data_IF_319801442873
#
_entry.id   IF_319801442873
#
_cell.length_a   1.000
_cell.length_b   1.000
_cell.length_c   1.000
_cell.angle_alpha   90.00
_cell.angle_beta   90.00
_cell.angle_gamma   90.00
#
_symmetry.space_group_name_H-M   'P 1'
#
loop_
_entity.id
_entity.type
_entity.pdbx_description
1 polymer ?
#
# COMPACT_ATOMS: atom_id res chain seq x y z
N UNK A 1 59.57 39.66 -45.10
CA UNK A 1 57.81 40.42 -45.52
C UNK A 1 57.27 40.02 -44.41
N UNK A 2 56.82 41.32 -43.19
CA UNK A 2 55.64 41.37 -42.35
C UNK A 2 54.36 40.70 -42.50
N UNK A 3 53.96 40.08 -42.01
CA UNK A 3 52.96 40.60 -41.28
C UNK A 3 52.42 39.44 -40.04
N UNK A 4 51.56 40.24 -39.08
CA UNK A 4 51.56 39.55 -37.62
C UNK A 4 49.92 39.91 -37.25
N UNK A 5 48.92 38.89 -37.11
CA UNK A 5 47.84 39.08 -36.67
C UNK A 5 47.38 37.75 -36.39
N UNK A 6 46.63 37.77 -35.34
CA UNK A 6 46.61 37.82 -33.88
C UNK A 6 44.88 37.78 -33.87
N UNK A 7 44.43 36.88 -33.01
CA UNK A 7 43.00 36.71 -31.76
C UNK A 7 42.18 35.84 -32.84
N UNK A 8 41.55 35.66 -32.28
CA UNK A 8 41.02 35.01 -30.81
C UNK A 8 40.65 33.41 -30.44
N UNK A 9 41.28 32.98 -29.11
CA UNK A 9 40.77 32.02 -28.48
C UNK A 9 39.19 31.76 -28.12
N UNK A 10 38.66 30.77 -29.07
CA UNK A 10 37.73 30.42 -28.65
C UNK A 10 37.54 29.83 -27.50
N UNK A 11 37.97 30.16 -26.22
CA UNK A 11 37.13 29.27 -25.20
C UNK A 11 36.17 29.70 -24.76
N UNK A 12 35.56 28.12 -25.79
CA UNK A 12 34.15 27.71 -25.55
C UNK A 12 34.31 27.45 -24.28
N UNK A 13 33.67 28.50 -23.54
CA UNK A 13 32.96 28.29 -22.33
C UNK A 13 31.68 27.38 -22.57
N UNK A 14 32.65 25.72 -22.51
CA UNK A 14 31.76 24.73 -21.73
C UNK A 14 31.08 25.23 -20.24
N UNK A 15 29.73 25.90 -20.53
CA UNK A 15 29.35 26.28 -19.19
C UNK A 15 28.88 25.04 -18.80
N UNK A 16 29.89 24.34 -18.27
CA UNK A 16 28.88 22.71 -17.62
C UNK A 16 28.18 23.22 -16.86
N UNK A 17 26.75 23.08 -16.94
CA UNK A 17 25.81 22.91 -16.12
C UNK A 17 26.54 22.51 -14.69
N UNK A 18 26.07 23.23 -13.40
CA UNK A 18 26.28 22.84 -12.25
C UNK A 18 26.13 21.25 -12.45
N UNK A 19 27.10 20.30 -12.00
CA UNK A 19 26.70 18.89 -12.53
C UNK A 19 26.52 18.45 -10.77
N UNK A 20 25.31 18.54 -10.45
CA UNK A 20 24.82 18.23 -9.29
C UNK A 20 25.53 16.40 -8.89
N UNK A 21 26.28 16.22 -8.26
CA UNK A 21 27.40 14.91 -7.87
C UNK A 21 26.06 13.72 -8.35
N UNK A 22 26.76 12.65 -9.02
CA UNK A 22 26.08 11.78 -9.51
C UNK A 22 24.84 11.32 -7.67
N UNK A 23 23.97 10.33 -7.92
CA UNK A 23 23.32 10.17 -6.57
C UNK A 23 23.84 9.40 -5.86
N UNK A 24 24.09 9.18 -4.39
CA UNK A 24 24.74 8.02 -3.81
C UNK A 24 23.83 6.57 -3.66
N UNK A 25 24.42 6.18 -4.68
CA UNK A 25 23.41 4.57 -4.24
C UNK A 25 23.46 3.76 -3.27
N UNK A 26 22.23 3.71 -2.44
CA UNK A 26 21.57 2.72 -1.05
C UNK A 26 21.22 1.80 -1.78
N UNK A 27 21.87 0.95 -0.54
CA UNK A 27 21.13 -0.50 -0.74
C UNK A 27 19.99 -1.16 0.22
N UNK A 28 18.85 -1.55 0.16
CA UNK A 28 18.20 -2.10 0.72
C UNK A 28 18.51 -2.44 2.29
N UNK A 29 18.07 -1.75 3.46
CA UNK A 29 18.07 -2.30 4.79
C UNK A 29 19.76 -1.98 4.97
N UNK A 30 20.28 -1.26 4.19
CA UNK A 30 21.64 -1.09 4.49
C UNK A 30 22.31 0.23 5.11
N UNK A 31 22.82 0.62 6.08
CA UNK A 31 23.29 1.63 6.73
C UNK A 31 24.35 2.44 5.29
N UNK A 32 23.86 3.76 5.19
CA UNK A 32 24.77 4.35 4.16
C UNK A 32 24.89 5.62 4.58
N UNK A 33 26.30 6.09 4.66
CA UNK A 33 26.56 7.82 4.58
C UNK A 33 26.03 9.06 3.61
N UNK A 34 25.09 9.60 3.64
CA UNK A 34 24.30 10.41 3.28
C UNK A 34 24.47 11.75 3.69
N UNK A 35 24.69 13.24 2.77
CA UNK A 35 25.13 14.29 3.68
C UNK A 35 24.95 14.50 5.00
N UNK A 36 26.09 13.74 5.67
CA UNK A 36 26.67 13.98 6.48
C UNK A 36 26.20 13.12 7.75
N UNK A 37 25.32 12.14 7.44
CA UNK A 37 24.47 11.48 8.80
C UNK A 37 23.98 10.38 7.63
N UNK A 38 23.60 8.94 8.78
CA UNK A 38 23.92 7.58 8.06
C UNK A 38 22.35 7.33 8.15
N UNK A 39 22.00 7.06 6.66
CA UNK A 39 20.64 6.50 6.54
C UNK A 39 20.20 5.47 5.67
N UNK A 40 19.43 4.65 6.80
CA UNK A 40 18.61 3.43 6.01
C UNK A 40 17.78 2.89 5.52
N UNK A 41 17.96 2.81 4.50
CA UNK A 41 16.17 2.44 3.35
C UNK A 41 15.90 1.35 3.16
N UNK A 42 14.82 1.08 4.30
CA UNK A 42 13.90 -0.35 4.24
C UNK A 42 12.59 -0.23 2.89
N UNK A 43 11.92 -1.13 2.38
CA UNK A 43 10.62 -1.21 2.17
C UNK A 43 10.00 -2.52 1.68
N UNK A 44 9.09 -2.33 1.76
CA UNK A 44 8.46 -3.72 1.57
C UNK A 44 6.88 -3.40 0.90
N UNK A 45 6.75 -4.63 -0.39
CA UNK A 45 6.10 -4.72 -0.86
C UNK A 45 4.82 -5.07 -0.73
N UNK A 46 3.56 -5.16 -0.53
CA UNK A 46 2.19 -6.01 -0.36
C UNK A 46 0.84 -5.72 -0.88
N UNK A 47 0.16 -6.83 -1.72
CA UNK A 47 -0.94 -6.38 -1.89
C UNK A 47 -1.94 -6.58 -0.53
N UNK A 48 -1.82 -6.80 0.15
CA UNK A 48 -2.56 -7.10 1.71
C UNK A 48 -1.78 -6.41 2.20
N UNK A 49 -2.16 -5.46 3.15
CA UNK A 49 -1.45 -4.96 4.22
C UNK A 49 -2.41 -5.33 5.71
N UNK A 50 -1.68 -5.55 6.85
CA UNK A 50 -3.19 -5.80 7.96
C UNK A 50 -2.33 -5.13 9.01
N UNK A 51 -2.93 -4.38 9.63
CA UNK A 51 -2.45 -3.98 11.36
C UNK A 51 -3.33 -4.65 12.08
N UNK A 52 -2.62 -5.28 13.02
CA UNK A 52 -3.88 -6.57 13.81
C UNK A 52 -4.16 -5.72 15.12
N UNK A 53 -3.10 -4.68 15.56
CA UNK A 53 -3.21 -3.42 16.71
C UNK A 53 -4.39 -2.68 16.38
N UNK A 54 -4.53 -2.06 15.32
CA UNK A 54 -5.90 -1.20 14.66
C UNK A 54 -7.25 -2.38 14.13
N UNK A 55 -6.91 -3.40 14.00
CA UNK A 55 -7.87 -4.42 13.14
C UNK A 55 -8.47 -3.69 12.15
N UNK A 56 -7.75 -3.24 11.08
CA UNK A 56 -7.49 -2.85 9.72
C UNK A 56 -6.68 -3.31 8.82
N UNK A 57 -7.67 -3.59 7.57
CA UNK A 57 -6.82 -4.28 6.61
C UNK A 57 -6.73 -3.67 5.09
N UNK A 58 -5.68 -3.29 4.41
CA UNK A 58 -5.65 -2.50 3.28
C UNK A 58 -5.36 -3.12 2.22
N UNK A 59 -6.47 -3.06 0.89
CA UNK A 59 -6.22 -3.91 0.16
C UNK A 59 -6.18 -3.58 -1.17
N UNK A 60 -5.09 -4.05 -1.77
CA UNK A 60 -4.80 -3.15 -3.76
C UNK A 60 -5.50 -3.49 -4.36
N UNK A 61 -6.33 -2.99 -5.20
CA UNK A 61 -6.95 -2.80 -6.48
C UNK A 61 -5.88 -3.85 -7.34
N UNK A 62 -6.65 -4.94 -7.83
CA UNK A 62 -6.19 -5.42 -9.37
C UNK A 62 -5.40 -5.03 -9.91
N UNK A 63 -3.86 -5.88 -9.84
CA UNK A 63 -2.76 -5.01 -10.91
C UNK A 63 -2.03 -3.81 -10.14
N UNK A 64 -2.15 -3.58 -9.18
CA UNK A 64 -1.48 -2.44 -8.16
C UNK A 64 -1.18 -3.38 -6.80
N UNK A 65 -0.01 -2.75 -6.60
CA UNK A 65 0.19 -3.03 -4.83
C UNK A 65 0.97 -2.12 -4.44
N UNK A 66 0.62 -2.09 -3.12
CA UNK A 66 1.29 -1.21 -1.78
C UNK A 66 2.74 -1.26 -1.68
N UNK A 67 3.55 -0.49 -1.42
CA UNK A 67 4.82 -0.22 -1.04
C UNK A 67 5.00 0.50 0.42
N UNK A 68 5.54 0.29 1.33
CA UNK A 68 5.29 0.93 2.45
C UNK A 68 6.97 0.98 2.54
N UNK A 69 7.68 2.76 2.76
CA UNK A 69 8.98 2.79 2.79
C UNK A 69 9.11 3.21 3.91
N UNK A 70 10.74 2.70 3.94
CA UNK A 70 10.70 3.15 6.07
C UNK A 70 12.03 3.60 6.10
N UNK A 71 12.35 4.38 6.20
CA UNK A 71 14.09 5.33 6.17
C UNK A 71 13.97 5.61 7.98
N UNK A 72 15.11 4.98 8.30
CA UNK A 72 15.78 5.43 9.41
C UNK A 72 16.93 6.23 9.20
N UNK A 73 16.66 7.39 9.91
CA UNK A 73 17.92 8.35 10.08
C UNK A 73 18.31 9.29 11.28
N UNK A 74 19.68 9.87 11.32
CA UNK A 74 20.12 10.62 12.60
C UNK A 74 19.76 11.76 13.04
N UNK A 75 19.39 12.13 12.00
CA UNK A 75 18.42 13.48 11.43
C UNK A 75 17.32 13.58 10.95
N UNK A 76 16.15 14.29 10.56
CA UNK A 76 15.40 14.57 9.89
C UNK A 76 15.52 15.44 8.63
N UNK A 77 16.81 15.97 8.24
CA UNK A 77 16.75 17.16 7.15
C UNK A 77 17.30 16.14 5.62
N UNK A 78 16.32 15.25 5.36
CA UNK A 78 15.34 14.72 4.45
C UNK A 78 14.30 14.54 3.36
N UNK A 79 13.96 14.92 2.50
CA UNK A 79 13.27 14.20 1.77
C UNK A 79 12.64 12.88 1.34
N UNK A 80 11.88 12.29 1.40
CA UNK A 80 11.69 11.19 0.53
C UNK A 80 10.51 10.67 -0.33
N UNK A 81 10.84 10.35 -1.69
CA UNK A 81 9.69 10.28 -2.75
C UNK A 81 10.16 9.35 -3.78
N UNK A 82 8.68 8.30 -4.44
CA UNK A 82 9.38 7.40 -4.90
C UNK A 82 8.98 8.16 -6.31
N UNK A 83 9.43 7.25 -7.15
CA UNK A 83 9.60 7.98 -8.58
C UNK A 83 9.13 6.82 -9.79
N UNK A 84 8.56 6.69 -10.93
CA UNK A 84 8.87 6.43 -12.16
C UNK A 84 9.54 6.35 -13.02
N UNK A 85 10.44 6.32 -13.27
CA UNK A 85 11.56 7.13 -14.50
C UNK A 85 11.36 8.87 -13.81
N UNK A 86 11.18 9.80 -14.25
CA UNK A 86 11.02 11.03 -13.69
C UNK A 86 9.76 11.14 -13.36
N UNK A 87 8.79 10.27 -12.83
CA UNK A 87 7.64 11.11 -12.28
C UNK A 87 7.66 10.41 -10.96
N UNK A 88 7.35 11.25 -10.29
CA UNK A 88 6.89 11.04 -8.96
C UNK A 88 5.54 10.80 -8.27
N UNK A 89 5.95 9.65 -7.74
CA UNK A 89 3.97 8.98 -7.35
C UNK A 89 3.77 9.66 -6.18
N UNK A 90 2.56 10.21 -5.87
CA UNK A 90 2.04 10.47 -5.00
C UNK A 90 1.89 9.31 -3.77
N UNK A 91 1.96 9.82 -2.48
CA UNK A 91 1.66 9.24 -1.46
C UNK A 91 0.20 8.90 -0.91
N UNK A 92 -0.24 8.09 -0.72
CA UNK A 92 -1.61 7.38 -0.26
C UNK A 92 -1.99 8.16 0.88
N UNK A 93 -3.37 8.84 1.23
CA UNK A 93 -3.70 10.03 1.58
C UNK A 93 -3.48 9.47 3.40
N UNK A 94 -3.03 10.48 4.08
CA UNK A 94 -2.68 10.07 5.35
C UNK A 94 -3.72 9.46 6.39
N UNK A 95 -5.04 9.48 5.96
CA UNK A 95 -5.89 8.96 7.25
C UNK A 95 -5.92 7.83 6.72
N UNK A 96 -5.73 7.11 5.26
CA UNK A 96 -6.03 5.72 4.71
C UNK A 96 -4.26 5.06 5.60
N UNK A 97 -3.06 5.88 4.97
CA UNK A 97 -1.61 5.32 5.32
C UNK A 97 -1.47 5.04 6.79
N UNK A 98 -2.19 5.96 7.64
CA UNK A 98 -1.50 6.05 9.10
C UNK A 98 -1.65 4.32 9.85
N UNK A 99 -2.45 3.65 9.81
CA UNK A 99 -2.13 2.62 10.19
C UNK A 99 -1.43 1.31 9.61
N UNK A 100 -0.83 1.82 9.08
CA UNK A 100 0.28 0.85 7.83
C UNK A 100 1.53 1.37 7.63
N UNK A 101 1.82 2.32 8.49
CA UNK A 101 2.92 3.23 8.42
C UNK A 101 3.50 3.60 9.87
N UNK A 102 4.99 3.74 9.97
CA UNK A 102 5.42 4.10 11.35
C UNK A 102 4.73 5.54 11.81
N UNK A 103 4.00 5.00 13.19
CA UNK A 103 3.88 7.11 13.48
C UNK A 103 4.95 7.16 14.77
N UNK A 104 5.99 7.77 14.28
CA UNK A 104 7.13 8.19 14.72
C UNK A 104 6.51 9.54 14.86
N UNK A 105 6.67 10.05 16.32
CA UNK A 105 6.36 12.07 16.66
C UNK A 105 6.84 12.73 15.46
N UNK A 106 6.09 12.73 14.52
CA UNK A 106 6.63 13.79 13.35
C UNK A 106 6.94 14.88 13.61
N UNK A 107 7.06 15.53 14.24
CA UNK A 107 8.41 16.53 14.59
C UNK A 107 9.28 16.46 15.25
N UNK A 108 9.59 15.31 15.91
CA UNK A 108 10.83 14.88 16.68
C UNK A 108 11.85 13.89 16.14
N UNK A 109 10.96 12.66 15.44
CA UNK A 109 11.89 11.85 15.05
C UNK A 109 12.47 11.70 13.52
N UNK A 110 13.58 11.92 13.35
CA UNK A 110 14.02 11.82 12.22
C UNK A 110 13.64 10.37 11.38
N UNK A 111 12.97 9.59 12.04
CA UNK A 111 12.44 8.15 11.07
C UNK A 111 11.01 8.37 10.76
N UNK A 112 11.27 8.21 9.49
CA UNK A 112 9.73 8.28 8.68
C UNK A 112 9.96 7.24 7.80
N UNK A 113 8.02 6.86 7.63
CA UNK A 113 7.64 5.67 6.67
C UNK A 113 6.23 6.26 5.96
N UNK A 114 6.34 6.23 4.69
CA UNK A 114 4.99 6.31 3.57
C UNK A 114 5.24 5.21 2.91
N UNK A 115 3.71 5.59 2.51
CA UNK A 115 2.95 4.40 1.86
C UNK A 115 2.47 4.78 0.50
N UNK A 116 2.73 4.22 -0.34
CA UNK A 116 2.13 4.92 -1.88
C UNK A 116 1.69 2.99 -2.81
N UNK A 117 0.71 3.25 -3.32
CA UNK A 117 0.06 2.65 -4.50
C UNK A 117 0.25 2.60 -5.51
N UNK A 118 1.07 1.67 -6.38
CA UNK A 118 2.03 1.23 -7.72
C UNK A 118 1.20 0.33 -8.31
N UNK A 119 1.73 0.05 -9.82
CA UNK A 119 1.48 -0.91 -10.91
C UNK A 119 2.28 -1.81 -9.97
N UNK A 120 1.79 -3.46 -9.98
CA UNK A 120 2.99 -4.14 -10.08
C UNK A 120 4.13 -4.53 -10.49
N UNK A 121 4.18 -3.96 -12.00
CA UNK A 121 4.99 -4.72 -13.01
C UNK A 121 5.72 -3.26 -13.35
N UNK A 122 5.50 -2.01 -12.66
CA UNK A 122 6.17 -1.44 -12.91
C UNK A 122 7.82 -0.92 -12.25
N UNK A 123 8.82 0.05 -12.40
CA UNK A 123 9.77 0.06 -11.84
C UNK A 123 10.12 1.67 -11.66
N UNK A 124 10.15 0.73 -9.79
CA UNK A 124 10.42 1.94 -9.28
C UNK A 124 11.78 2.71 -8.55
N UNK A 125 11.80 4.29 -8.29
CA UNK A 125 13.09 4.40 -7.41
C UNK A 125 12.61 4.74 -6.37
N UNK A 126 13.38 4.56 -5.19
CA UNK A 126 12.85 5.40 -4.26
C UNK A 126 14.69 6.69 -3.93
N UNK A 127 13.70 8.04 -4.17
CA UNK A 127 15.14 8.81 -3.72
C UNK A 127 14.52 9.57 -2.53
N UNK A 128 15.60 9.59 -1.74
CA UNK A 128 16.22 10.40 -0.68
C UNK A 128 17.03 11.75 -0.72
N UNK A 129 16.75 13.09 -0.97
CA UNK A 129 16.64 14.41 -1.01
C UNK A 129 17.48 15.24 -0.05
N UNK A 130 18.43 15.66 -0.16
CA UNK A 130 18.84 16.70 1.54
C UNK A 130 18.08 17.96 1.42
N UNK A 131 18.76 18.77 2.33
CA UNK A 131 18.50 20.80 2.32
C UNK A 131 19.86 20.97 0.91
N UNK A 132 20.60 20.22 1.21
CA UNK A 132 21.97 21.07 0.43
C UNK A 132 22.30 20.30 -0.92
N UNK A 133 21.22 20.13 -1.58
CA UNK A 133 21.44 19.54 -3.02
C UNK A 133 21.90 17.71 -3.40
N UNK A 134 21.87 17.25 -1.92
CA UNK A 134 22.62 16.10 -1.85
C UNK A 134 21.36 15.00 -2.60
N UNK A 135 21.73 13.65 -3.12
CA UNK A 135 20.84 13.04 -3.55
C UNK A 135 21.19 11.48 -3.34
N UNK A 136 20.14 10.76 -2.89
CA UNK A 136 20.67 9.20 -2.90
C UNK A 136 19.78 8.26 -3.29
N UNK A 137 20.03 7.18 -3.94
CA UNK A 137 18.99 6.49 -4.70
C UNK A 137 18.83 4.97 -4.23
N UNK A 138 17.74 4.18 -4.21
CA UNK A 138 17.49 2.93 -4.06
C UNK A 138 16.20 2.18 -5.17
N UNK A 139 17.32 1.26 -5.83
CA UNK A 139 16.22 0.64 -6.67
C UNK A 139 15.51 -0.31 -6.45
N UNK A 140 14.72 -0.16 -6.43
CA UNK A 140 12.99 -1.29 -5.87
C UNK A 140 13.37 -2.36 -6.16
N UNK A 141 13.35 -2.57 -7.88
CA UNK A 141 14.04 -4.00 -8.51
C UNK A 141 12.52 -4.52 -8.69
N UNK A 142 12.42 -5.81 -8.77
CA UNK A 142 10.97 -6.65 -8.90
C UNK A 142 10.62 -6.79 -7.68
N UNK A 143 9.40 -5.98 -7.58
CA UNK A 143 8.61 -6.46 -6.82
C UNK A 143 8.08 -7.62 -6.01
N UNK A 144 7.74 -8.26 -5.08
CA UNK A 144 7.83 -9.12 -4.43
C UNK A 144 6.67 -8.90 -3.51
N UNK A 145 5.41 -9.88 -3.77
CA UNK A 145 4.49 -9.42 -2.88
C UNK A 145 4.65 -10.26 -1.49
N UNK A 146 4.69 -9.50 -0.60
CA UNK A 146 4.90 -9.68 0.92
C UNK A 146 3.82 -9.87 1.89
N UNK A 147 2.49 -9.78 1.45
CA UNK A 147 1.47 -10.35 1.81
C UNK A 147 1.70 -11.42 2.81
N UNK A 148 1.24 -11.47 4.03
CA UNK A 148 0.78 -12.40 4.59
C UNK A 148 -0.21 -13.44 5.18
N UNK A 149 -1.27 -12.67 4.24
CA UNK A 149 -2.73 -12.82 3.87
C UNK A 149 -3.01 -12.68 2.53
N UNK A 150 -3.69 -13.37 2.22
CA UNK A 150 -4.62 -13.29 1.07
C UNK A 150 -6.09 -13.30 0.65
N UNK A 151 -6.68 -12.21 0.00
CA UNK A 151 -8.02 -12.33 -0.60
C UNK A 151 -8.19 -13.63 -1.34
N UNK A 152 -9.03 -14.57 -0.83
CA UNK A 152 -9.47 -16.07 -1.98
C UNK A 152 -10.08 -15.22 -3.28
N UNK A 153 -9.95 -16.11 -4.53
CA UNK A 153 -10.86 -14.96 -5.25
C UNK A 153 -12.41 -16.22 -5.17
N UNK A 154 -12.77 -16.59 -4.27
CA UNK A 154 -13.88 -16.99 -4.23
C UNK A 154 -14.38 -16.04 -2.97
N UNK A 155 -13.88 -15.50 -1.88
CA UNK A 155 -13.98 -13.80 -1.82
C UNK A 155 -14.40 -12.62 -2.15
N UNK A 156 -13.64 -12.78 -3.44
CA UNK A 156 -13.51 -11.49 -4.39
C UNK A 156 -14.57 -11.96 -5.09
N UNK A 157 -15.05 -12.99 -5.54
CA UNK A 157 -16.46 -13.43 -6.52
C UNK A 157 -17.65 -13.00 -5.31
N UNK A 158 -17.52 -13.05 -4.14
CA UNK A 158 -18.33 -13.09 -3.42
C UNK A 158 -18.42 -11.37 -2.69
N UNK A 159 -17.91 -10.64 -2.72
CA UNK A 159 -17.87 -9.60 -2.94
C UNK A 159 -18.40 -8.74 -4.21
N UNK A 160 -18.09 -9.17 -5.20
CA UNK A 160 -18.84 -8.74 -6.43
C UNK A 160 -19.81 -8.91 -6.47
N UNK A 161 -21.05 -9.44 -6.01
CA UNK A 161 -21.93 -9.84 -5.85
C UNK A 161 -22.52 -8.96 -5.30
N UNK A 162 -21.72 -7.72 -4.82
CA UNK A 162 -22.75 -6.77 -3.61
C UNK A 162 -22.22 -5.20 -4.44
N UNK A 163 -21.46 -5.11 -5.59
CA UNK A 163 -21.13 -3.94 -6.41
C UNK A 163 -22.12 -3.05 -6.51
N UNK A 164 -23.37 -3.67 -7.11
CA UNK A 164 -24.53 -3.13 -7.46
C UNK A 164 -25.33 -2.88 -6.47
N UNK A 165 -25.24 -3.51 -5.74
CA UNK A 165 -26.55 -4.02 -4.89
C UNK A 165 -26.78 -5.91 -4.74
N UNK A 166 -27.16 -6.47 -3.71
CA UNK A 166 -27.04 -8.17 -3.85
C UNK A 166 -27.98 -8.15 -2.38
N UNK A 167 -28.10 -9.54 -2.05
CA UNK A 167 -28.65 -9.55 -0.99
C UNK A 167 -28.21 -10.75 -0.13
N UNK A 168 -27.34 -11.13 1.07
CA UNK A 168 -26.26 -11.88 1.84
C UNK A 168 -27.39 -13.55 1.55
N UNK A 169 -28.09 -13.63 2.12
CA UNK A 169 -28.21 -14.78 2.21
C UNK A 169 -28.65 -15.45 0.44
N UNK A 170 -29.13 -14.77 -0.37
CA UNK A 170 -29.47 -14.63 -2.07
C UNK A 170 -27.83 -14.94 -2.25
N UNK A 171 -26.89 -13.95 -2.43
CA UNK A 171 -25.43 -14.60 -2.81
C UNK A 171 -24.94 -15.71 -2.39
N UNK A 172 -25.34 -16.03 -0.63
CA UNK A 172 -24.34 -17.23 -0.34
C UNK A 172 -24.44 -18.12 -0.75
N UNK A 173 -26.23 -18.34 -1.20
CA UNK A 173 -26.29 -19.59 -2.05
C UNK A 173 -25.53 -20.37 -2.80
N UNK A 174 -25.06 -19.49 -3.54
CA UNK A 174 -23.46 -19.98 -4.55
C UNK A 174 -22.42 -20.58 -3.87
N UNK A 175 -21.90 -20.09 -2.73
CA UNK A 175 -20.73 -20.11 -1.85
C UNK A 175 -21.13 -20.94 -0.50
N UNK A 176 -22.14 -21.73 -0.18
CA UNK A 176 -22.35 -22.55 1.17
C UNK A 176 -21.88 -24.27 0.06
N UNK A 177 -21.69 -25.20 0.47
CA UNK A 177 -21.93 -26.28 0.61
C UNK A 177 -23.15 -26.74 0.21
N UNK A 178 -23.15 -27.67 -0.92
CA UNK A 178 -24.35 -28.45 -1.10
C UNK A 178 -25.12 -28.98 -0.42
N UNK A 179 -26.23 -28.25 -0.44
CA UNK A 179 -27.45 -28.50 0.83
C UNK A 179 -27.36 -28.36 2.06
N UNK A 180 -26.73 -26.78 2.22
CA UNK A 180 -26.86 -26.15 3.40
C UNK A 180 -27.78 -25.20 2.90
N UNK A 181 -28.11 -24.63 3.97
CA UNK A 181 -29.12 -24.03 3.93
C UNK A 181 -28.92 -22.24 4.09
N UNK A 182 -28.59 -21.40 4.07
CA UNK A 182 -27.58 -20.09 3.89
C UNK A 182 -28.43 -19.60 5.45
N UNK A 183 -29.51 -19.70 5.32
CA UNK A 183 -30.22 -19.14 7.11
C UNK A 183 -29.71 -20.04 8.12
N UNK A 184 -29.56 -21.10 8.13
CA UNK A 184 -28.98 -22.04 9.02
C UNK A 184 -27.40 -21.99 9.56
N UNK A 185 -26.49 -20.76 8.79
CA UNK A 185 -25.10 -20.25 8.86
C UNK A 185 -25.17 -19.08 9.26
N UNK A 186 -26.48 -18.36 9.17
CA UNK A 186 -26.36 -16.49 8.95
C UNK A 186 -26.79 -16.08 10.08
N UNK A 187 -26.44 -15.76 10.61
CA UNK A 187 -27.27 -14.63 12.56
C UNK A 187 -27.18 -12.79 12.16
N UNK A 188 -27.90 -12.38 12.36
CA UNK A 188 -27.81 -11.18 12.53
C UNK A 188 -27.85 -10.86 14.58
N UNK A 189 -26.69 -10.34 14.29
CA UNK A 189 -26.14 -9.52 15.90
C UNK A 189 -26.47 -11.19 16.89
N UNK A 190 -25.94 -12.16 16.54
CA UNK A 190 -26.24 -13.34 17.55
C UNK A 190 -27.46 -13.73 17.08
N UNK A 191 -28.20 -14.16 16.86
CA UNK A 191 -29.40 -14.21 16.61
C UNK A 191 -30.32 -15.27 15.33
N UNK A 192 -31.02 -16.11 14.64
CA UNK A 192 -31.49 -15.97 13.05
C UNK A 192 -31.62 -15.28 12.70
N UNK A 193 -31.14 -14.66 11.38
CA UNK A 193 -31.84 -13.70 10.56
C UNK A 193 -32.83 -13.89 10.11
N UNK A 194 -33.52 -12.72 10.15
CA UNK A 194 -35.25 -12.96 9.80
C UNK A 194 -35.83 -12.52 8.43
N UNK A 195 -34.99 -11.30 7.30
CA UNK A 195 -34.83 -10.42 6.57
C UNK A 195 -33.26 -11.06 5.83
N UNK A 196 -33.54 -10.34 4.39
CA UNK A 196 -32.66 -10.42 3.51
C UNK A 196 -32.61 -8.95 2.78
N UNK A 197 -31.82 -8.04 3.45
CA UNK A 197 -32.13 -6.64 2.96
C UNK A 197 -31.11 -6.39 1.86
N UNK A 198 -31.04 -5.42 0.86
CA UNK A 198 -29.94 -5.31 -0.67
C UNK A 198 -29.23 -4.57 0.45
N UNK A 199 -27.71 -5.39 0.40
CA UNK A 199 -26.69 -4.92 0.55
C UNK A 199 -26.24 -4.28 -0.43
N UNK A 200 -25.20 -2.83 -0.61
CA UNK A 200 -23.86 -2.25 -1.29
C UNK A 200 -23.07 -2.04 -0.75
N UNK A 201 -22.09 -2.21 -1.59
CA UNK A 201 -20.69 -1.66 -1.54
C UNK A 201 -20.06 -2.42 -0.19
N UNK A 202 -20.27 -3.91 -0.42
CA UNK A 202 -19.24 -4.79 0.57
C UNK A 202 -18.00 -4.65 0.63
N UNK A 203 -17.20 -4.20 1.72
CA UNK A 203 -15.83 -4.40 1.21
C UNK A 203 -15.11 -4.46 2.31
N UNK A 204 -13.98 -5.40 2.29
CA UNK A 204 -13.26 -5.93 3.75
C UNK A 204 -12.81 -4.94 4.63
N UNK A 205 -12.99 -4.91 5.40
CA UNK A 205 -12.28 -4.02 6.64
C UNK A 205 -11.21 -4.86 7.06
N UNK A 206 -11.39 -5.95 7.23
CA UNK A 206 -10.45 -6.40 8.51
C UNK A 206 -10.24 -8.43 7.80
N UNK A 207 -9.02 -9.12 7.70
CA UNK A 207 -8.47 -10.39 8.12
C UNK A 207 -8.57 -10.32 9.19
N UNK A 208 -8.82 -11.40 10.25
CA UNK A 208 -8.72 -11.94 11.45
C UNK A 208 -7.67 -12.75 10.96
N UNK A 209 -7.24 -13.27 12.36
CA UNK A 209 -6.04 -14.46 12.61
C UNK A 209 -6.35 -15.34 11.93
N UNK A 210 -7.96 -16.31 12.20
CA UNK A 210 -8.77 -17.34 11.89
C UNK A 210 -8.76 -17.02 10.59
N UNK A 211 -8.84 -16.33 9.83
CA UNK A 211 -8.99 -16.16 8.18
C UNK A 211 -10.29 -15.78 7.77
N UNK A 212 -11.56 -15.41 9.16
CA UNK A 212 -12.62 -14.67 8.80
C UNK A 212 -12.16 -13.51 8.17
N UNK A 213 -13.10 -12.92 7.26
CA UNK A 213 -13.37 -11.44 6.66
C UNK A 213 -14.18 -10.79 6.98
N UNK A 214 -13.97 -9.67 7.95
CA UNK A 214 -14.84 -8.52 8.35
C UNK A 214 -15.04 -7.60 7.60
N UNK A 215 -15.97 -7.42 7.30
CA UNK A 215 -16.64 -6.26 5.92
C UNK A 215 -17.52 -5.28 6.64
N UNK A 216 -17.32 -4.18 5.66
CA UNK A 216 -18.50 -2.85 5.86
C UNK A 216 -19.07 -3.27 4.56
N UNK A 217 -20.60 -2.40 4.66
CA UNK A 217 -21.58 -2.03 3.78
C UNK A 217 -22.01 -0.46 4.16
N UNK A 218 -22.10 -0.24 2.64
CA UNK A 218 -22.41 1.39 2.41
C UNK A 218 -23.63 1.38 3.95
N UNK A 219 -24.73 0.50 3.66
CA UNK A 219 -26.61 0.10 4.47
C UNK A 219 -26.51 -0.76 5.02
N UNK A 220 -27.64 -0.78 6.21
CA UNK A 220 -27.81 -1.36 6.90
C UNK A 220 -27.13 -2.36 8.08
N UNK A 221 -25.66 -2.74 7.51
CA UNK A 221 -24.66 -3.22 8.13
C UNK A 221 -23.75 -2.28 8.90
N UNK A 222 -23.28 -2.49 10.00
CA UNK A 222 -22.28 -2.25 10.26
C UNK A 222 -21.04 -2.89 10.24
N UNK A 223 -21.09 -4.05 10.50
CA UNK A 223 -20.17 -5.48 10.17
C UNK A 223 -21.03 -6.59 9.12
N UNK A 224 -20.46 -7.55 8.53
CA UNK A 224 -20.31 -8.16 7.95
C UNK A 224 -18.97 -9.51 8.00
N UNK A 225 -19.08 -10.01 9.12
CA UNK A 225 -17.94 -11.39 9.04
C UNK A 225 -18.30 -12.73 8.60
N UNK A 226 -17.86 -13.29 7.78
CA UNK A 226 -17.63 -14.19 6.75
C UNK A 226 -16.44 -14.93 6.97
N UNK A 227 -17.10 -16.04 7.54
CA UNK A 227 -15.84 -17.06 8.04
C UNK A 227 -16.06 -18.07 6.49
N UNK A 228 -15.09 -18.80 6.18
CA UNK A 228 -14.65 -19.95 5.30
C UNK A 228 -14.19 -21.43 5.56
N UNK A 229 -14.70 -22.49 5.28
CA UNK A 229 -14.30 -23.91 5.65
C UNK A 229 -13.87 -24.28 4.10
N UNK A 230 -12.43 -24.63 3.43
CA UNK A 230 -11.94 -24.40 2.46
C UNK A 230 -13.02 -23.31 1.19
N UNK A 231 -13.65 -23.92 -0.10
CA UNK A 231 -13.86 -23.28 -0.95
C UNK A 231 -15.42 -22.29 -0.56
N UNK A 232 -15.94 -22.54 0.81
CA UNK A 232 -17.03 -22.86 1.05
C UNK A 232 -17.23 -21.36 2.47
N UNK A 233 -18.25 -20.83 2.50
CA UNK A 233 -18.98 -19.96 3.50
C UNK A 233 -19.28 -21.05 4.46
N UNK A 234 -18.68 -21.05 5.82
CA UNK A 234 -19.23 -21.68 6.80
C UNK A 234 -20.05 -20.86 8.01
N UNK A 235 -19.87 -19.97 7.64
CA UNK A 235 -20.47 -18.86 8.70
C UNK A 235 -20.77 -17.54 8.34
N UNK A 236 -21.73 -16.59 8.22
CA UNK A 236 -21.76 -15.02 8.19
C UNK A 236 -22.43 -14.75 9.72
N UNK A 237 -22.28 -14.33 9.95
CA UNK A 237 -22.58 -13.40 10.86
C UNK A 237 -22.90 -11.45 11.02
N UNK A 238 -24.44 -10.97 10.65
CA UNK A 238 -24.30 -9.75 10.30
C UNK A 238 -24.67 -8.82 11.83
N UNK A 239 -24.14 -7.59 11.00
CA UNK A 239 -24.13 -6.79 12.67
C UNK A 239 -25.28 -5.40 12.30
N UNK A 240 -26.31 -5.17 12.96
CA UNK A 240 -26.99 -4.07 12.36
C UNK A 240 -26.45 -2.60 12.80
N UNK A 241 -26.69 -1.51 12.29
CA UNK A 241 -26.33 -0.16 12.92
C UNK A 241 -27.54 0.32 13.69
#
# INVERSE_FOLDING_TARGET
MRLILVSIAAVGLLLGSCTSEPPVSIKKGTETKFDDQKITVDFKASSVLVNEEEQQTLIAPEGKIYIVVDVKAENSNYFLSLKEGDKEIEQVDFLVAGPFVRDLDIATSPDKSNLYLVDADGKYTIEINSFGDASATLNVGVLKDEATVKVSDRMNAFLNEFAEGGRILEAAKNYVKSGVNPYDITTENGEPMFGDPATKGLQITNIKADGTYVCSAELWYESVEVSWDGDNISKIVVTVK
#
